data_IF_161741520318
#
_entry.id   IF_161741520318
#
_cell.length_a   1.000
_cell.length_b   1.000
_cell.length_c   1.000
_cell.angle_alpha   90.00
_cell.angle_beta   90.00
_cell.angle_gamma   90.00
#
_symmetry.space_group_name_H-M   'P 1'
#
loop_
_entity.id
_entity.type
_entity.pdbx_description
1 polymer ?
#
# COMPACT_ATOMS: atom_id res chain seq x y z
N UNK A 1 30.98 -1.61 -7.56
CA UNK A 1 29.77 -1.74 -7.80
C UNK A 1 29.23 -0.19 -8.33
N UNK A 2 28.59 0.11 -9.41
CA UNK A 2 27.74 1.01 -9.48
C UNK A 2 25.95 0.42 -9.59
N UNK A 3 25.37 1.51 -9.20
CA UNK A 3 23.68 1.43 -9.02
C UNK A 3 23.16 2.80 -9.62
N UNK A 4 21.53 2.94 -9.84
CA UNK A 4 21.44 3.75 -10.64
C UNK A 4 20.12 4.68 -9.36
N UNK A 5 19.89 3.50 -8.59
CA UNK A 5 18.73 3.63 -7.21
C UNK A 5 19.28 3.42 -6.43
N UNK A 6 20.01 3.59 -5.01
CA UNK A 6 20.15 2.61 -3.44
C UNK A 6 18.62 3.02 -2.99
N UNK A 7 18.06 1.83 -2.28
CA UNK A 7 16.72 1.72 -1.52
C UNK A 7 17.54 1.54 -0.26
N UNK A 8 17.33 1.94 0.93
CA UNK A 8 17.81 1.64 2.10
C UNK A 8 16.22 1.71 2.92
N UNK A 9 16.41 0.27 3.00
CA UNK A 9 14.92 -0.63 4.04
C UNK A 9 14.24 -1.95 2.80
N UNK A 10 14.13 -2.86 3.26
CA UNK A 10 13.11 -4.07 3.01
C UNK A 10 12.17 -3.66 3.45
N UNK A 11 11.09 -3.15 3.53
CA UNK A 11 10.05 -3.21 4.05
C UNK A 11 9.12 -2.96 2.56
N UNK A 12 7.85 -3.51 2.94
CA UNK A 12 6.66 -3.14 1.55
C UNK A 12 6.98 -2.13 0.66
N UNK A 13 7.06 -0.78 1.51
CA UNK A 13 7.35 0.55 0.41
C UNK A 13 8.28 0.04 -0.37
N UNK A 14 10.14 -0.64 0.14
CA UNK A 14 11.21 -0.24 -0.55
C UNK A 14 11.24 -1.39 -1.28
N UNK A 15 10.18 -2.66 -1.08
CA UNK A 15 10.49 -3.79 -1.94
C UNK A 15 9.59 -2.97 -3.50
N UNK A 16 8.28 -2.56 -2.79
CA UNK A 16 7.69 -2.13 -4.01
C UNK A 16 7.94 -0.96 -4.65
N UNK A 17 8.72 0.18 -4.52
CA UNK A 17 9.67 0.88 -4.95
C UNK A 17 10.72 -0.10 -5.88
N UNK A 18 11.70 -0.89 -5.56
CA UNK A 18 12.13 -1.43 -5.76
C UNK A 18 11.93 -2.67 -7.24
N UNK A 19 10.54 -3.27 -7.43
CA UNK A 19 9.73 -3.96 -8.34
C UNK A 19 9.58 -2.86 -9.24
N UNK A 20 8.88 -1.85 -9.54
CA UNK A 20 8.09 -0.76 -9.96
C UNK A 20 9.78 0.01 -10.76
N UNK A 21 10.83 -0.28 -10.08
CA UNK A 21 11.96 0.65 -10.70
C UNK A 21 12.83 -0.61 -11.34
N UNK A 22 12.71 -1.58 -11.22
CA UNK A 22 14.13 -2.78 -11.34
C UNK A 22 14.13 -3.28 -13.14
N UNK A 23 12.70 -2.82 -13.88
CA UNK A 23 12.76 -2.89 -15.05
C UNK A 23 13.51 -2.26 -15.96
N UNK A 24 13.57 -0.91 -15.22
CA UNK A 24 14.12 0.13 -15.87
C UNK A 24 15.35 1.22 -15.19
N UNK A 25 15.83 0.18 -14.23
CA UNK A 25 17.36 0.99 -13.56
C UNK A 25 17.72 0.11 -12.72
N UNK A 26 18.72 0.07 -12.47
CA UNK A 26 19.90 -0.93 -11.56
C UNK A 26 19.43 -0.36 -9.95
N UNK A 27 19.29 -1.13 -9.23
CA UNK A 27 18.24 -1.25 -8.06
C UNK A 27 19.36 -1.77 -7.57
N UNK A 28 20.19 -1.28 -6.01
CA UNK A 28 20.09 -1.89 -5.07
C UNK A 28 19.56 -1.69 -3.44
N UNK A 29 19.22 -3.03 -2.75
CA UNK A 29 18.23 -2.27 -1.51
C UNK A 29 19.47 -2.88 -0.70
N UNK A 30 19.47 -2.11 0.38
CA UNK A 30 20.23 -2.25 1.97
C UNK A 30 18.97 -2.44 2.78
N UNK A 31 19.78 -3.38 3.56
CA UNK A 31 18.58 -3.75 4.96
C UNK A 31 19.67 -3.99 6.15
N UNK A 32 19.13 -3.29 7.15
CA UNK A 32 19.71 -3.69 8.69
C UNK A 32 19.97 -5.16 8.75
N UNK A 33 19.47 -6.41 8.54
CA UNK A 33 19.00 -7.62 8.36
C UNK A 33 18.65 -8.14 7.58
N UNK A 34 17.91 -9.30 7.82
CA UNK A 34 17.36 -10.26 6.83
C UNK A 34 16.47 -9.12 5.84
N UNK A 35 15.71 -9.42 4.52
CA UNK A 35 14.83 -8.98 3.96
C UNK A 35 13.58 -9.20 4.95
N UNK A 36 13.42 -9.94 5.28
CA UNK A 36 11.86 -10.28 5.71
C UNK A 36 12.08 -9.65 7.10
N UNK A 37 12.98 -9.86 8.06
CA UNK A 37 12.80 -8.85 8.95
C UNK A 37 12.75 -7.46 9.30
N UNK A 38 11.44 -7.32 8.90
CA UNK A 38 10.82 -5.57 9.11
C UNK A 38 9.33 -5.94 9.08
N UNK A 39 8.64 -4.58 10.31
CA UNK A 39 7.16 -4.64 10.13
C UNK A 39 5.86 -4.81 9.58
N UNK A 40 6.40 -4.74 7.89
CA UNK A 40 5.50 -5.24 6.87
C UNK A 40 5.44 -6.80 7.02
N UNK A 41 6.37 -7.70 7.54
CA UNK A 41 5.65 -8.73 7.62
C UNK A 41 4.71 -9.34 8.98
N UNK A 42 4.71 -8.46 9.70
CA UNK A 42 4.22 -8.69 10.55
C UNK A 42 2.93 -8.05 10.90
N UNK A 43 2.28 -7.55 9.51
CA UNK A 43 0.52 -6.54 9.33
C UNK A 43 -0.18 -7.41 9.41
N UNK A 44 -1.11 -7.32 10.13
CA UNK A 44 -2.37 -8.36 9.99
C UNK A 44 -4.04 -7.81 9.93
N UNK A 45 -4.11 -6.07 10.39
CA UNK A 45 -4.94 -5.92 10.15
C UNK A 45 -5.57 -5.73 8.38
N UNK A 46 -5.02 -5.73 7.57
CA UNK A 46 -5.26 -5.43 6.39
C UNK A 46 -4.96 -4.44 5.57
N UNK A 47 -5.22 -3.76 4.06
CA UNK A 47 -4.91 -2.22 3.66
C UNK A 47 -6.21 -1.61 3.22
N UNK A 48 -6.65 -0.83 3.94
CA UNK A 48 -7.54 0.33 3.63
C UNK A 48 -7.29 0.99 2.41
N UNK A 49 -8.55 0.67 1.54
CA UNK A 49 -8.91 1.60 0.20
C UNK A 49 -10.19 1.10 0.18
N UNK A 50 -10.52 2.39 -0.82
CA UNK A 50 -12.09 2.57 -1.42
C UNK A 50 -12.30 1.59 -2.59
N UNK A 51 -12.60 0.37 -2.55
CA UNK A 51 -13.04 -0.63 -3.18
C UNK A 51 -14.47 -0.86 -3.50
N UNK A 52 -14.98 -0.96 -2.63
CA UNK A 52 -16.40 -1.10 -2.85
C UNK A 52 -17.12 0.17 -2.71
N UNK A 53 -18.33 -0.06 -3.48
CA UNK A 53 -19.69 0.97 -3.68
C UNK A 53 -20.02 1.56 -2.02
N UNK A 54 -19.95 1.16 -1.40
CA UNK A 54 -20.13 1.53 0.47
C UNK A 54 -19.48 2.54 0.63
N UNK A 55 -17.97 2.69 0.57
CA UNK A 55 -17.18 4.01 0.37
C UNK A 55 -16.87 5.04 -0.30
N UNK A 56 -16.64 6.20 -0.05
CA UNK A 56 -16.53 7.40 -0.82
C UNK A 56 -14.66 7.50 -0.79
N UNK A 57 -14.19 8.00 -1.06
CA UNK A 57 -13.07 8.60 -1.65
C UNK A 57 -13.02 9.85 -0.30
N UNK A 58 -14.13 10.72 -0.84
CA UNK A 58 -14.53 11.64 0.32
C UNK A 58 -14.51 11.91 2.12
N UNK A 59 -15.52 10.26 2.29
CA UNK A 59 -15.37 10.13 3.76
C UNK A 59 -14.14 9.45 4.16
N UNK A 60 -13.27 8.80 3.79
CA UNK A 60 -12.23 8.07 3.88
C UNK A 60 -10.96 9.22 3.94
N UNK A 61 -11.00 10.05 3.15
CA UNK A 61 -10.18 11.25 3.55
C UNK A 61 -10.18 11.99 4.46
N UNK A 62 -11.84 12.62 4.53
CA UNK A 62 -12.40 13.22 6.32
C UNK A 62 -11.91 12.02 7.24
N UNK A 63 -12.17 10.95 6.96
CA UNK A 63 -11.89 10.43 8.54
C UNK A 63 -10.36 10.15 8.62
N UNK A 64 -9.59 9.73 7.95
CA UNK A 64 -8.21 10.12 8.06
C UNK A 64 -7.24 11.93 8.51
N UNK A 65 -8.13 12.59 7.91
CA UNK A 65 -7.76 13.59 8.41
C UNK A 65 -7.89 13.73 9.80
N UNK A 66 -9.57 13.36 9.89
CA UNK A 66 -10.00 13.55 11.63
C UNK A 66 -8.67 12.67 12.70
N UNK A 67 -8.76 11.59 12.18
CA UNK A 67 -7.71 10.38 12.95
C UNK A 67 -6.29 11.35 13.16
N UNK A 68 -5.92 11.80 11.83
CA UNK A 68 -4.71 12.74 12.50
C UNK A 68 -5.05 13.69 13.48
N UNK A 69 -6.05 14.28 13.58
CA UNK A 69 -5.68 15.72 14.30
C UNK A 69 -5.68 16.44 13.65
N UNK A 70 -6.39 16.65 12.44
CA UNK A 70 -6.12 17.61 11.31
C UNK A 70 -4.65 18.11 11.21
N UNK A 71 -3.94 17.18 11.75
CA UNK A 71 -1.95 17.77 11.17
C UNK A 71 -2.02 16.84 9.94
N UNK A 72 -2.32 16.12 9.32
CA UNK A 72 -2.13 15.52 8.12
C UNK A 72 -2.59 16.71 6.97
N UNK A 73 -1.16 16.33 5.62
CA UNK A 73 -1.69 17.54 4.62
C UNK A 73 -3.17 16.78 3.77
N UNK A 74 -3.98 17.53 3.90
CA UNK A 74 -5.24 17.35 3.10
C UNK A 74 -4.68 17.11 1.12
N UNK A 75 -3.99 17.71 1.24
CA UNK A 75 -3.72 17.72 -0.32
C UNK A 75 -3.02 15.74 -0.57
N UNK A 76 -1.89 15.74 0.52
CA UNK A 76 -1.25 14.27 0.35
C UNK A 76 -2.07 13.64 0.59
N UNK A 77 -3.14 13.32 1.37
CA UNK A 77 -4.19 12.87 2.31
C UNK A 77 -5.25 12.15 0.46
N UNK A 78 -5.75 13.46 0.58
CA UNK A 78 -6.42 13.12 -1.02
C UNK A 78 -5.81 12.33 -1.86
N UNK A 79 -4.59 12.46 -2.50
CA UNK A 79 -3.79 11.42 -3.42
C UNK A 79 -3.48 10.50 -3.08
N UNK A 80 -3.18 9.80 -1.90
CA UNK A 80 -2.80 8.50 -1.04
C UNK A 80 -4.39 8.16 -1.64
N UNK A 81 -5.66 8.49 -0.67
CA UNK A 81 -6.75 7.64 -0.95
C UNK A 81 -6.79 7.66 -2.31
N UNK A 82 -7.49 8.18 -2.96
CA UNK A 82 -7.48 8.15 -4.69
C UNK A 82 -6.91 6.86 -4.85
N UNK A 83 -5.60 6.92 -4.62
CA UNK A 83 -4.46 5.35 -5.23
C UNK A 83 -5.02 4.54 -4.92
N UNK A 84 -5.63 4.47 -3.45
CA UNK A 84 -5.49 3.09 -2.88
C UNK A 84 -6.10 1.93 -3.52
N UNK A 85 -6.68 1.83 -4.23
CA UNK A 85 -7.53 0.79 -5.52
C UNK A 85 -6.65 0.52 -6.84
N UNK A 86 -6.04 1.42 -7.09
CA UNK A 86 -4.56 1.47 -7.57
C UNK A 86 -3.70 0.24 -7.33
N UNK A 87 -3.49 1.11 -5.90
CA UNK A 87 -2.25 0.10 -5.45
C UNK A 87 -2.68 -1.34 -5.11
N UNK A 88 -3.93 -1.34 -4.34
CA UNK A 88 -4.68 -3.05 -4.59
C UNK A 88 -4.83 -3.67 -5.94
N UNK A 89 -4.78 -3.15 -7.15
CA UNK A 89 -4.99 -3.86 -8.39
C UNK A 89 -3.21 -4.01 -8.74
N UNK A 90 -2.79 -3.23 -8.24
CA UNK A 90 -0.81 -3.60 -8.47
C UNK A 90 -0.92 -4.63 -7.87
N UNK A 91 -0.82 -4.37 -6.61
CA UNK A 91 -0.24 -5.74 -5.73
C UNK A 91 -1.00 -7.44 -6.30
N UNK A 92 -2.61 -7.01 -6.66
CA UNK A 92 -2.89 -8.39 -6.82
C UNK A 92 -1.84 -9.27 -8.31
N UNK A 93 -1.89 -8.28 -9.59
CA UNK A 93 -0.95 -8.08 -10.77
C UNK A 93 0.66 -8.64 -10.75
N UNK A 94 0.93 -8.37 -9.18
CA UNK A 94 2.31 -8.79 -8.35
C UNK A 94 2.03 -10.25 -7.86
N UNK A 95 1.05 -10.98 -7.73
CA UNK A 95 0.85 -12.41 -7.21
C UNK A 95 0.20 -12.30 -6.01
N UNK A 96 -0.02 -10.89 -5.10
CA UNK A 96 -0.28 -10.64 -3.78
C UNK A 96 -1.72 -11.53 -3.47
N UNK A 97 -1.65 -12.50 -2.80
CA UNK A 97 -3.15 -13.53 -2.65
C UNK A 97 -4.16 -12.74 -1.95
N UNK A 98 -4.82 -11.73 -2.39
CA UNK A 98 -6.21 -11.23 -1.56
C UNK A 98 -7.02 -12.28 -0.98
N UNK A 99 -7.85 -12.37 0.19
CA UNK A 99 -9.28 -13.04 0.20
C UNK A 99 -10.34 -12.66 -0.81
N UNK A 100 -10.84 -13.41 -1.40
CA UNK A 100 -11.48 -13.44 -2.65
C UNK A 100 -12.99 -13.94 -1.89
N UNK A 101 -14.31 -12.75 -2.08
CA UNK A 101 -15.88 -13.05 -1.85
C UNK A 101 -16.44 -12.72 -2.56
N UNK A 102 -16.98 -13.93 -3.16
CA UNK A 102 -17.79 -13.68 -4.87
C UNK A 102 -19.07 -12.91 -4.25
N UNK A 103 -19.47 -12.40 -3.37
CA UNK A 103 -20.68 -11.64 -2.50
C UNK A 103 -20.82 -10.41 -2.30
N UNK A 104 -19.07 -9.99 -2.46
CA UNK A 104 -18.69 -8.77 -2.74
C UNK A 104 -18.63 -8.31 -4.20
N UNK A 105 -18.84 -6.89 -4.13
CA UNK A 105 -19.06 -5.82 -5.44
C UNK A 105 -17.58 -5.88 -6.24
N UNK A 106 -17.06 -5.90 -5.24
CA UNK A 106 -15.25 -5.59 -5.87
C UNK A 106 -14.52 -7.35 -5.79
N UNK A 107 -15.03 -8.10 -5.62
CA UNK A 107 -14.88 -9.48 -5.64
C UNK A 107 -13.69 -9.90 -4.05
N UNK A 108 -13.43 -9.03 -3.13
CA UNK A 108 -12.37 -9.04 -2.29
C UNK A 108 -13.15 -9.25 -0.79
N UNK A 109 -12.85 -9.69 -0.10
CA UNK A 109 -12.81 -9.87 1.28
C UNK A 109 -12.66 -8.22 1.91
N UNK A 110 -13.60 -7.98 2.15
CA UNK A 110 -13.63 -6.38 3.34
C UNK A 110 -13.98 -6.83 5.00
N UNK A 111 -13.57 -5.91 5.17
CA UNK A 111 -13.54 -6.21 6.83
C UNK A 111 -13.21 -4.62 7.17
N UNK A 112 -14.02 -4.26 8.40
CA UNK A 112 -14.11 -2.85 8.83
C UNK A 112 -13.27 -3.11 9.63
N UNK A 113 -12.38 -2.16 9.56
CA UNK A 113 -11.14 -1.58 10.85
C UNK A 113 -11.92 -1.14 12.10
N UNK A 114 -11.93 -2.23 13.43
CA UNK A 114 -12.47 -1.73 14.71
C UNK A 114 -12.68 -0.33 15.30
#
# INVERSE_FOLDING_TARGET
MNFDVVILGSGLAGLASALKLAPHRKVAIVTKKNMLDGASNWAQGGIAAVVDAFDTHKSHVNDTILAGAHLSDPEVTQLVVEKGADGIAWLINQGVNFTKDTNASSGLHLTMEG
#
